data_IF_069632640802
#
_entry.id   IF_069632640802
#
_cell.length_a   1.000
_cell.length_b   1.000
_cell.length_c   1.000
_cell.angle_alpha   90.00
_cell.angle_beta   90.00
_cell.angle_gamma   90.00
#
_symmetry.space_group_name_H-M   'P 1'
#
loop_
_entity.id
_entity.type
_entity.pdbx_description
1 polymer ?
#
# COMPACT_ATOMS: atom_id res chain seq x y z
N UNK A 1 22.98 31.05 23.96
CA UNK A 1 22.32 30.35 22.23
C UNK A 1 20.99 29.75 22.94
N UNK A 2 19.70 29.87 21.95
CA UNK A 2 18.90 29.03 22.46
C UNK A 2 19.00 28.13 21.52
N UNK A 3 19.05 26.81 22.11
CA UNK A 3 18.82 25.49 21.72
C UNK A 3 17.62 25.28 20.43
N UNK A 4 17.71 25.40 19.11
CA UNK A 4 16.48 25.03 18.38
C UNK A 4 16.35 23.64 18.78
N UNK A 5 15.66 23.32 19.68
CA UNK A 5 14.94 22.30 18.92
C UNK A 5 13.98 22.16 17.98
N UNK A 6 14.44 21.39 17.01
CA UNK A 6 13.50 21.08 15.67
C UNK A 6 12.25 20.22 16.04
N UNK A 7 11.04 20.56 16.03
CA UNK A 7 9.93 19.87 16.95
C UNK A 7 10.04 18.70 15.92
N UNK A 8 9.74 17.30 16.97
CA UNK A 8 9.76 15.81 16.25
C UNK A 8 9.20 15.76 14.87
N UNK A 9 9.44 15.95 13.93
CA UNK A 9 8.80 15.72 12.85
C UNK A 9 7.81 14.15 12.27
N UNK A 10 6.83 14.97 12.25
CA UNK A 10 5.30 13.70 12.48
C UNK A 10 6.14 12.80 11.37
N UNK A 11 6.29 11.76 11.95
CA UNK A 11 6.83 10.65 10.69
C UNK A 11 5.90 9.55 10.29
N UNK A 12 5.90 9.61 8.85
CA UNK A 12 4.96 8.42 8.13
C UNK A 12 5.54 7.86 7.91
N UNK A 13 5.37 6.55 8.24
CA UNK A 13 6.11 5.47 7.83
C UNK A 13 6.51 5.07 6.14
N UNK A 14 7.49 4.63 5.77
CA UNK A 14 7.79 5.13 4.18
C UNK A 14 7.18 3.77 3.50
N UNK A 15 6.80 2.84 4.08
CA UNK A 15 5.96 1.85 3.51
C UNK A 15 4.73 1.86 3.36
N UNK A 16 3.52 3.03 3.95
CA UNK A 16 2.44 3.26 4.09
C UNK A 16 2.72 4.43 2.73
N UNK A 17 3.83 4.76 2.10
CA UNK A 17 3.72 5.57 0.89
C UNK A 17 4.43 5.11 -0.31
N UNK A 18 4.67 4.03 -0.37
CA UNK A 18 5.13 3.20 -1.16
C UNK A 18 3.57 2.60 -2.33
N UNK A 19 3.87 2.51 -3.76
CA UNK A 19 2.99 2.24 -4.53
C UNK A 19 2.74 1.03 -4.83
N UNK A 20 0.90 1.23 -4.15
CA UNK A 20 0.40 -0.14 -5.06
C UNK A 20 1.33 -1.22 -5.95
N UNK A 21 1.06 -2.25 -5.88
CA UNK A 21 1.19 -3.44 -6.79
C UNK A 21 0.33 -3.44 -7.97
N UNK A 22 0.95 -3.24 -9.33
CA UNK A 22 0.24 -2.96 -10.68
C UNK A 22 -0.73 -3.81 -11.14
N UNK A 23 -1.76 -3.56 -11.56
CA UNK A 23 -2.95 -5.32 -12.59
C UNK A 23 -1.71 -5.95 -12.75
N UNK A 24 -1.97 -7.34 -12.49
CA UNK A 24 -0.96 -8.68 -13.16
C UNK A 24 -1.64 -8.71 -14.50
N UNK A 25 -0.73 -8.83 -15.65
CA UNK A 25 -0.93 -9.01 -17.11
C UNK A 25 -1.53 -9.93 -17.01
N UNK A 26 -3.08 -9.91 -17.82
CA UNK A 26 -3.43 -11.40 -18.50
C UNK A 26 -2.51 -11.74 -19.61
N UNK A 27 -2.35 -13.38 -19.64
CA UNK A 27 -1.87 -13.51 -21.22
C UNK A 27 -3.00 -13.65 -22.03
N UNK A 28 -2.34 -13.45 -23.15
CA UNK A 28 -2.94 -13.78 -24.57
C UNK A 28 -2.97 -14.85 -25.29
N UNK A 29 -3.63 -15.38 -24.14
CA UNK A 29 -3.54 -16.96 -24.83
C UNK A 29 -4.51 -18.05 -23.69
N UNK A 30 -5.28 -18.92 -23.94
CA UNK A 30 -5.87 -19.97 -23.65
C UNK A 30 -4.95 -20.66 -21.88
N UNK A 31 -5.76 -19.88 -20.75
CA UNK A 31 -5.33 -20.02 -19.90
C UNK A 31 -6.49 -21.75 -19.00
N UNK A 32 -5.73 -22.60 -18.10
CA UNK A 32 -6.36 -23.18 -17.52
C UNK A 32 -7.12 -22.73 -16.18
N UNK A 33 -7.99 -23.49 -15.89
CA UNK A 33 -8.76 -22.89 -14.71
C UNK A 33 -7.48 -22.75 -12.98
N UNK A 34 -6.99 -23.71 -13.17
CA UNK A 34 -5.40 -23.35 -12.35
C UNK A 34 -5.36 -22.01 -11.99
N UNK A 35 -4.77 -21.67 -13.45
CA UNK A 35 -3.76 -20.81 -13.21
C UNK A 35 -4.88 -18.94 -13.21
N UNK A 36 -5.99 -19.59 -13.87
CA UNK A 36 -6.77 -18.31 -14.12
C UNK A 36 -7.31 -17.87 -12.73
N UNK A 37 -6.84 -18.62 -11.85
CA UNK A 37 -7.50 -19.18 -10.09
C UNK A 37 -6.47 -18.20 -9.58
N UNK A 38 -5.04 -18.67 -10.02
CA UNK A 38 -3.95 -18.05 -9.31
C UNK A 38 -3.74 -16.58 -9.47
N UNK A 39 -4.29 -16.19 -10.75
CA UNK A 39 -3.67 -15.09 -10.84
C UNK A 39 -4.62 -13.71 -10.23
N UNK A 40 -6.09 -14.49 -10.70
CA UNK A 40 -7.36 -13.60 -9.66
C UNK A 40 -7.09 -13.73 -8.32
N UNK A 41 -6.38 -14.92 -7.33
CA UNK A 41 -5.85 -14.73 -6.00
C UNK A 41 -4.56 -14.07 -5.76
N UNK A 42 -3.80 -13.66 -6.89
CA UNK A 42 -2.84 -12.74 -6.57
C UNK A 42 -2.94 -11.57 -7.07
N UNK A 43 -4.45 -11.05 -7.79
CA UNK A 43 -4.45 -9.43 -8.11
C UNK A 43 -5.46 -9.27 -6.99
N UNK A 44 -6.41 -9.77 -5.83
CA UNK A 44 -7.37 -9.61 -4.96
C UNK A 44 -6.30 -9.50 -3.46
N UNK A 45 -5.57 -9.96 -3.49
CA UNK A 45 -4.30 -10.16 -2.38
C UNK A 45 -3.83 -8.55 -2.41
N UNK A 46 -3.17 -8.18 -3.79
CA UNK A 46 -2.29 -6.61 -4.22
C UNK A 46 -3.55 -5.63 -3.60
N UNK A 47 -4.97 -6.51 -4.10
CA UNK A 47 -5.59 -4.79 -3.59
C UNK A 47 -5.85 -4.57 -2.49
N UNK A 48 -6.32 -5.97 -1.87
CA UNK A 48 -6.12 -6.04 -0.62
C UNK A 48 -5.34 -5.78 0.22
N UNK A 49 -4.18 -5.66 0.14
CA UNK A 49 -2.95 -4.93 0.51
C UNK A 49 -2.71 -3.34 0.49
N UNK A 50 -3.43 -3.16 -0.70
CA UNK A 50 -3.50 -1.64 -1.47
C UNK A 50 -4.38 -0.90 -0.44
N UNK A 51 -5.64 -1.80 -0.31
CA UNK A 51 -6.44 -0.70 0.68
C UNK A 51 -5.68 -0.94 2.58
N UNK A 52 -5.16 -2.09 2.80
CA UNK A 52 -5.21 -1.75 4.19
C UNK A 52 -3.87 -0.69 4.54
N UNK A 53 -2.93 -0.75 3.56
CA UNK A 53 -1.95 0.37 3.91
C UNK A 53 -2.78 1.73 3.30
N UNK A 54 -3.55 2.01 2.10
CA UNK A 54 -4.10 3.61 2.17
C UNK A 54 -4.75 3.44 4.02
N UNK A 55 -5.51 2.62 4.20
CA UNK A 55 -6.26 3.22 5.65
C UNK A 55 -5.79 3.35 6.56
N UNK A 56 -4.43 2.74 6.87
CA UNK A 56 -3.23 2.45 7.72
C UNK A 56 -2.74 4.13 7.50
N UNK A 57 -2.25 4.43 6.22
CA UNK A 57 -1.91 5.91 6.30
C UNK A 57 -2.82 7.36 6.28
N UNK A 58 -3.88 6.90 6.14
CA UNK A 58 -5.39 7.66 6.62
C UNK A 58 -5.38 7.80 7.92
N UNK A 59 -4.99 6.52 8.67
CA UNK A 59 -4.93 6.86 10.09
C UNK A 59 -3.51 7.70 10.81
N UNK A 60 -2.47 7.23 9.98
CA UNK A 60 -1.13 8.51 10.67
C UNK A 60 -1.78 9.44 10.40
N UNK A 61 -2.36 9.63 9.22
CA UNK A 61 -2.38 11.56 8.75
C UNK A 61 -3.12 11.60 10.05
N UNK A 62 -4.30 11.66 10.09
CA UNK A 62 -5.13 11.88 10.98
C UNK A 62 -4.68 12.15 12.59
N UNK A 63 -3.93 11.18 12.99
CA UNK A 63 -3.37 11.56 14.04
C UNK A 63 -1.85 12.43 14.69
N UNK A 64 -1.52 12.46 13.18
CA UNK A 64 -0.77 13.90 13.08
C UNK A 64 -1.15 14.80 12.88
N UNK A 65 -2.63 14.98 12.31
CA UNK A 65 -3.46 16.55 12.10
C UNK A 65 -3.95 16.67 13.09
N UNK A 66 -3.93 16.18 14.37
CA UNK A 66 -4.80 16.43 15.60
C UNK A 66 -3.60 17.26 16.84
#
# INVERSE_FOLDING_TARGET
MPSVVDPPKRHVDAGLLADCNTVVAVPHRDMSLDETTRLWSQDRLSLGDCGKRHKALAGNVKVLTR
#
